data_IF_139930506996
#
_entry.id   IF_139930506996
#
_cell.length_a   1.000
_cell.length_b   1.000
_cell.length_c   1.000
_cell.angle_alpha   90.00
_cell.angle_beta   90.00
_cell.angle_gamma   90.00
#
_symmetry.space_group_name_H-M   'P 1'
#
loop_
_entity.id
_entity.type
_entity.pdbx_description
1 polymer ?
#
# COMPACT_ATOMS: atom_id res chain seq x y z
N UNK A 1 -6.78 -17.92 1.30
CA UNK A 1 -6.79 -17.03 2.96
C UNK A 1 -6.90 -15.44 2.60
N UNK A 2 -7.55 -15.22 3.56
CA UNK A 2 -7.85 -13.50 3.48
C UNK A 2 -7.00 -13.01 3.87
N UNK A 3 -5.60 -11.71 3.49
CA UNK A 3 -4.65 -11.44 4.78
C UNK A 3 -4.80 -10.22 5.09
N UNK A 4 -5.01 -9.89 6.46
CA UNK A 4 -5.59 -8.73 7.04
C UNK A 4 -4.35 -8.61 8.73
N UNK A 5 -3.92 -7.54 8.13
CA UNK A 5 -3.32 -6.91 9.14
C UNK A 5 -4.12 -5.25 9.64
N UNK A 6 -3.51 -5.52 10.91
CA UNK A 6 -4.06 -4.09 11.85
C UNK A 6 -3.45 -2.89 11.66
N UNK A 7 -4.17 -2.04 10.70
CA UNK A 7 -3.08 -0.83 10.60
C UNK A 7 -1.97 -0.54 11.56
N UNK A 8 -2.69 -0.59 13.09
CA UNK A 8 -1.53 -0.29 13.98
C UNK A 8 -0.01 -0.71 13.95
N UNK A 9 -0.39 -2.08 13.40
CA UNK A 9 0.98 -2.93 13.37
C UNK A 9 1.53 -2.75 12.18
N UNK A 10 1.74 -2.08 11.25
CA UNK A 10 2.03 -1.52 10.02
C UNK A 10 3.22 -0.71 10.66
N UNK A 11 4.24 -0.77 10.23
CA UNK A 11 5.18 0.66 10.45
C UNK A 11 5.86 1.21 8.94
N UNK A 12 5.65 0.13 7.52
CA UNK A 12 6.28 0.14 6.25
C UNK A 12 5.05 0.25 5.38
N UNK A 13 5.01 0.99 4.64
CA UNK A 13 3.27 0.97 3.56
C UNK A 13 5.25 0.61 2.37
N UNK A 14 4.83 -0.04 1.44
CA UNK A 14 5.60 -0.32 0.11
C UNK A 14 4.54 -0.08 -0.71
N UNK A 15 4.94 0.68 -1.85
CA UNK A 15 4.26 1.10 -2.63
C UNK A 15 5.20 0.58 -4.02
N UNK A 16 4.73 -0.63 -4.87
CA UNK A 16 5.29 -1.24 -5.58
C UNK A 16 4.50 -0.48 -6.70
N UNK A 17 5.71 -0.66 -8.04
CA UNK A 17 5.65 0.07 -9.45
C UNK A 17 6.45 -0.59 -10.65
N UNK A 18 6.16 -0.46 -11.46
CA UNK A 18 6.65 -1.43 -12.50
C UNK A 18 8.49 -0.98 -12.67
N UNK A 19 8.43 0.34 -12.68
CA UNK A 19 9.60 1.10 -13.56
C UNK A 19 10.42 1.41 -12.26
N UNK A 20 10.24 1.38 -10.72
CA UNK A 20 10.66 1.88 -9.83
C UNK A 20 11.46 3.20 -9.96
N UNK A 21 11.12 4.06 -10.73
CA UNK A 21 11.93 5.27 -10.93
C UNK A 21 10.50 6.62 -11.67
N UNK A 22 9.45 6.84 -12.07
CA UNK A 22 8.64 7.38 -12.84
C UNK A 22 7.97 7.88 -12.70
N UNK A 23 6.41 6.99 -11.82
CA UNK A 23 4.98 7.53 -11.45
C UNK A 23 4.62 7.32 -10.49
N UNK A 24 4.94 6.54 -9.33
CA UNK A 24 4.46 6.52 -8.11
C UNK A 24 4.85 7.29 -7.19
N UNK A 25 5.72 8.59 -7.28
CA UNK A 25 5.94 9.40 -6.43
C UNK A 25 4.72 10.53 -6.26
N UNK A 26 4.74 11.09 -7.05
CA UNK A 26 2.81 11.42 -7.11
C UNK A 26 1.79 10.81 -6.25
N UNK A 27 1.33 9.17 -6.50
CA UNK A 27 0.62 8.82 -5.21
C UNK A 27 1.52 8.50 -4.31
N UNK A 28 2.84 8.35 -3.99
CA UNK A 28 3.58 8.37 -2.46
C UNK A 28 3.02 9.80 -1.96
N UNK A 29 3.38 10.83 -2.77
CA UNK A 29 3.11 11.98 -1.79
C UNK A 29 1.90 12.45 -1.81
N UNK A 30 0.90 11.66 -2.26
CA UNK A 30 -0.95 11.85 -1.91
C UNK A 30 -0.92 11.42 -0.77
N UNK A 31 -0.81 9.75 -0.97
CA UNK A 31 -0.80 8.95 0.27
C UNK A 31 -0.01 10.13 1.49
N UNK A 32 1.61 10.36 1.97
CA UNK A 32 1.85 10.87 2.72
C UNK A 32 1.39 12.22 3.12
N UNK A 33 0.32 13.17 2.12
CA UNK A 33 -0.51 13.91 2.57
C UNK A 33 -1.60 13.85 3.04
N UNK A 34 -2.22 12.33 2.69
CA UNK A 34 -3.53 12.16 3.06
C UNK A 34 -3.39 11.66 5.09
N UNK A 35 -2.08 10.98 5.08
CA UNK A 35 -2.00 10.49 6.34
C UNK A 35 -1.43 11.71 7.13
N UNK A 36 -0.57 12.50 6.99
CA UNK A 36 -0.33 13.87 7.49
C UNK A 36 -1.53 14.70 7.85
N UNK A 37 -2.28 14.76 7.06
CA UNK A 37 -3.88 15.46 7.42
C UNK A 37 -4.55 14.55 8.26
N UNK A 38 -4.55 13.64 8.23
CA UNK A 38 -4.98 13.07 9.12
C UNK A 38 -4.43 12.35 10.75
N UNK A 39 -3.04 13.37 10.79
CA UNK A 39 -2.51 13.56 11.72
C UNK A 39 -1.88 11.63 12.22
N UNK A 40 -1.88 11.12 11.43
CA UNK A 40 -1.32 10.06 11.45
C UNK A 40 0.14 9.88 11.36
N UNK A 41 0.88 9.45 12.51
CA UNK A 41 2.32 9.60 12.44
C UNK A 41 3.01 7.81 12.81
N UNK A 42 4.01 7.86 12.34
CA UNK A 42 4.69 6.39 12.69
C UNK A 42 4.77 5.67 11.86
N UNK A 43 4.26 6.14 10.55
CA UNK A 43 4.11 5.29 9.26
C UNK A 43 5.01 5.40 7.92
N UNK A 44 6.26 5.21 7.58
CA UNK A 44 7.26 5.43 6.25
C UNK A 44 6.27 4.53 5.51
N UNK A 45 6.15 5.78 3.93
CA UNK A 45 6.09 5.06 3.13
C UNK A 45 7.27 5.10 2.21
N UNK A 46 7.23 3.89 1.36
CA UNK A 46 8.65 3.71 0.33
C UNK A 46 8.33 3.37 -0.59
N UNK A 47 9.19 3.59 -1.63
CA UNK A 47 8.71 3.12 -2.67
C UNK A 47 10.00 1.77 -3.67
N UNK A 48 9.31 0.75 -4.16
CA UNK A 48 9.76 -0.07 -4.50
C UNK A 48 9.51 -0.67 -5.99
N UNK A 49 10.50 -1.50 -6.91
CA UNK A 49 9.65 -2.30 -8.07
C UNK A 49 8.92 -3.15 -7.47
N UNK A 50 7.92 -3.78 -8.15
CA UNK A 50 7.12 -4.65 -7.73
C UNK A 50 7.91 -5.76 -7.66
N UNK A 51 9.04 -5.98 -8.86
CA UNK A 51 9.78 -7.15 -8.49
C UNK A 51 11.11 -7.62 -7.59
N UNK A 52 11.49 -6.49 -6.48
CA UNK A 52 12.23 -6.01 -5.71
C UNK A 52 11.68 -5.39 -4.29
N UNK A 53 9.84 -6.08 -4.41
CA UNK A 53 9.28 -6.08 -2.91
C UNK A 53 9.88 -7.36 -2.05
N UNK A 54 10.28 -6.56 -0.97
CA UNK A 54 11.11 -8.21 -0.05
C UNK A 54 9.92 -9.17 0.42
N UNK A 55 9.84 -10.13 0.51
CA UNK A 55 8.88 -11.28 1.38
C UNK A 55 8.50 -10.90 2.75
N UNK A 56 9.05 -9.95 3.50
CA UNK A 56 8.54 -9.90 4.82
C UNK A 56 7.58 -8.93 4.72
N UNK A 57 7.35 -7.91 3.44
CA UNK A 57 6.45 -6.86 3.41
C UNK A 57 5.11 -7.44 3.98
N UNK A 58 5.25 -6.38 4.78
CA UNK A 58 3.32 -6.27 5.49
C UNK A 58 2.37 -5.74 4.53
N UNK A 59 2.71 -4.62 4.16
CA UNK A 59 1.56 -4.60 3.25
C UNK A 59 2.58 -3.86 2.32
N UNK A 60 1.78 -3.92 0.54
CA UNK A 60 1.67 -3.67 -0.78
C UNK A 60 0.72 -2.79 -1.41
N UNK A 61 1.16 -1.57 -1.65
CA UNK A 61 -0.03 -0.74 -2.87
C UNK A 61 1.22 -0.93 -3.64
N UNK A 62 -0.08 -1.54 -4.81
CA UNK A 62 -0.02 -1.70 -6.19
C UNK A 62 -1.01 -1.06 -7.22
N UNK A 63 -0.56 -0.66 -8.43
CA UNK A 63 -1.32 -1.01 -9.33
C UNK A 63 -2.20 -2.49 -9.77
N UNK A 64 -3.84 -2.49 -10.45
CA UNK A 64 -3.76 -3.66 -10.27
C UNK A 64 -3.74 -4.37 -11.13
N UNK A 65 -2.95 -3.82 -12.08
CA UNK A 65 -2.53 -4.46 -13.85
C UNK A 65 -0.96 -5.24 -12.89
N UNK A 66 -0.30 -5.33 -11.80
CA UNK A 66 0.58 -5.71 -11.33
C UNK A 66 0.33 -6.39 -10.15
N UNK A 67 -0.75 -6.52 -9.62
CA UNK A 67 -1.06 -6.92 -8.31
C UNK A 67 -1.00 -8.34 -8.34
N UNK A 68 -0.90 -9.38 -9.41
CA UNK A 68 -0.38 -10.50 -9.47
C UNK A 68 1.29 -10.58 -9.56
N UNK A 69 1.86 -9.91 -9.67
CA UNK A 69 3.37 -9.97 -9.39
C UNK A 69 3.68 -10.00 -7.86
N UNK A 70 3.25 -8.75 -7.49
CA UNK A 70 3.44 -8.45 -6.12
C UNK A 70 2.86 -9.82 -5.35
N UNK A 71 1.73 -10.46 -5.21
CA UNK A 71 1.43 -11.35 -4.76
C UNK A 71 2.19 -12.83 -5.25
N UNK A 72 2.71 -12.61 -5.67
CA UNK A 72 3.30 -13.76 -6.40
C UNK A 72 5.25 -13.90 -5.39
N UNK A 73 5.65 -12.05 -5.12
CA UNK A 73 6.86 -12.22 -4.75
C UNK A 73 6.78 -12.35 -3.40
N UNK A 74 5.60 -11.77 -2.72
CA UNK A 74 4.72 -11.66 -1.40
C UNK A 74 3.88 -12.24 -0.80
N UNK A 75 3.54 -13.20 -1.21
CA UNK A 75 2.23 -14.10 -0.60
C UNK A 75 1.91 -14.18 0.53
N UNK A 76 2.70 -13.87 1.67
CA UNK A 76 2.09 -13.47 2.69
C UNK A 76 1.85 -12.00 2.95
N UNK A 77 2.10 -10.78 2.11
CA UNK A 77 1.88 -9.57 2.57
C UNK A 77 0.55 -9.28 2.17
N UNK A 78 -0.26 -8.35 2.92
CA UNK A 78 -1.68 -7.64 2.44
C UNK A 78 -1.20 -7.11 1.25
N UNK A 79 -1.72 -7.36 0.14
CA UNK A 79 -1.90 -6.38 -1.27
C UNK A 79 -3.17 -5.59 -1.18
N UNK A 80 -3.15 -4.15 -1.43
CA UNK A 80 -3.64 -3.19 -1.71
C UNK A 80 -3.76 -2.57 -3.51
N UNK A 81 -4.60 -3.49 -4.09
CA UNK A 81 -4.97 -2.23 -5.26
C UNK A 81 -5.40 -1.16 -5.41
N UNK A 82 -4.46 -0.39 -6.22
CA UNK A 82 -5.42 0.82 -6.76
C UNK A 82 -5.42 0.89 -8.59
N UNK A 83 -6.24 1.64 -9.03
CA UNK A 83 -6.55 1.70 -10.44
C UNK A 83 -6.28 3.09 -10.56
N UNK A 84 -6.78 4.25 -9.82
CA UNK A 84 -6.35 5.62 -10.33
C UNK A 84 -5.25 5.98 -9.51
N UNK A 85 -4.29 6.67 -9.93
CA UNK A 85 -2.88 7.43 -9.23
C UNK A 85 -3.44 8.44 -8.47
N UNK A 86 -4.22 8.99 -8.99
CA UNK A 86 -4.58 10.68 -8.27
C UNK A 86 -6.73 9.95 -7.93
N UNK A 87 -6.68 10.23 -5.79
CA UNK A 87 -8.34 9.92 -5.95
C UNK A 87 -8.58 9.00 -6.00
N UNK A 88 -7.81 7.73 -5.84
CA UNK A 88 -8.44 6.40 -5.86
C UNK A 88 -8.94 6.04 -4.55
N UNK A 89 -9.97 6.11 -4.24
CA UNK A 89 -10.58 5.23 -2.81
C UNK A 89 -9.90 4.27 -2.38
N UNK A 90 -9.29 4.04 -3.01
CA UNK A 90 -8.53 2.40 -1.97
C UNK A 90 -7.26 3.27 -1.15
N UNK A 91 -7.00 4.87 -1.32
CA UNK A 91 -6.13 5.37 -0.80
C UNK A 91 -6.32 6.26 0.43
N UNK A 92 -8.01 6.46 0.43
CA UNK A 92 -8.75 7.25 1.49
C UNK A 92 -9.15 5.36 2.22
N UNK A 93 -9.47 4.53 2.13
CA UNK A 93 -10.23 3.22 2.81
C UNK A 93 -8.37 3.10 3.69
N UNK A 94 -7.00 2.86 2.89
CA UNK A 94 -6.02 2.82 3.76
C UNK A 94 -5.39 4.29 4.25
N UNK A 95 -6.21 4.99 4.22
CA UNK A 95 -5.74 6.57 5.51
C UNK A 95 -6.81 6.24 6.60
N UNK A 96 -8.29 6.29 6.11
CA UNK A 96 -9.41 5.55 7.42
C UNK A 96 -8.60 4.73 8.15
N UNK A 97 -8.43 3.43 7.91
CA UNK A 97 -7.80 1.89 8.63
C UNK A 97 -6.96 2.71 9.37
N UNK A 98 -5.59 3.52 9.59
CA UNK A 98 -4.84 3.94 10.33
C UNK A 98 -5.55 4.74 10.97
N UNK A 99 -6.27 5.93 10.57
CA UNK A 99 -7.12 6.55 11.93
C UNK A 99 -8.02 6.18 12.63
N UNK A 100 -8.62 4.76 12.35
CA UNK A 100 -9.93 4.36 13.16
C UNK A 100 -8.83 2.59 13.92
N UNK A 101 -7.66 2.56 13.28
CA UNK A 101 -6.84 1.41 13.66
C UNK A 101 -7.79 0.28 13.74
N UNK A 102 -8.62 0.02 11.77
CA UNK A 102 -8.84 -0.60 11.68
C UNK A 102 -8.34 -1.87 11.06
N UNK A 103 -8.56 -3.20 10.34
CA UNK A 103 -7.57 -3.88 9.89
C UNK A 103 -7.38 -3.69 7.88
N UNK A 104 -6.56 -3.62 7.73
CA UNK A 104 -6.41 -3.60 6.34
C UNK A 104 -6.84 -4.69 5.63
N UNK A 105 -7.55 -5.00 5.13
CA UNK A 105 -7.56 -6.41 3.94
C UNK A 105 -7.37 -6.18 3.00
N UNK A 106 -6.51 -7.54 2.08
CA UNK A 106 -5.92 -7.71 0.84
C UNK A 106 -7.22 -7.24 -0.08
N UNK A 107 -7.39 -6.59 -0.78
CA UNK A 107 -8.43 -6.65 -2.07
C UNK A 107 -8.50 -7.66 -2.71
N UNK A 108 -8.80 -8.79 -2.10
CA UNK A 108 -9.15 -9.97 -3.12
C UNK A 108 -10.59 -9.74 -3.73
N UNK A 109 -10.37 -9.60 -5.49
CA UNK A 109 -11.25 -9.44 -6.54
C UNK A 109 -12.07 -8.49 -6.42
#
# INVERSE_FOLDING_TARGET
>A
MTQSIAAADIKTIIMACEAGMGSSLMVVNSIKKKLKKANVSGVNVVHKPARAVPEDAQIVVVHQGLANVVRRKAPNAVVVTFSHFLNDPAFDRLVDAFVTGGDIQSSME
#
